data_IF_363602573198
#
_entry.id   IF_363602573198
#
_cell.length_a   1.000
_cell.length_b   1.000
_cell.length_c   1.000
_cell.angle_alpha   90.00
_cell.angle_beta   90.00
_cell.angle_gamma   90.00
#
_symmetry.space_group_name_H-M   'P 1'
#
loop_
_entity.id
_entity.type
_entity.pdbx_description
1 polymer ?
#
# COMPACT_ATOMS: atom_id res chain seq x y z
N UNK A 1 -1.93 27.45 -60.78
CA UNK A 1 -1.80 27.86 -60.15
C UNK A 1 -1.40 27.10 -59.01
N UNK A 2 -0.43 26.85 -58.76
CA UNK A 2 0.08 25.83 -57.53
C UNK A 2 0.42 26.81 -56.11
N UNK A 3 -0.19 26.62 -55.56
CA UNK A 3 0.24 27.20 -53.96
C UNK A 3 0.88 26.37 -53.05
N UNK A 4 1.68 26.73 -52.83
CA UNK A 4 3.08 25.87 -51.92
C UNK A 4 2.59 26.66 -50.69
N UNK A 5 2.19 25.86 -49.71
CA UNK A 5 2.46 26.79 -48.63
C UNK A 5 4.00 26.50 -48.11
N UNK A 6 4.26 27.70 -47.24
CA UNK A 6 6.14 27.53 -46.63
C UNK A 6 5.86 27.02 -45.23
N UNK A 7 7.15 26.11 -44.89
CA UNK A 7 7.33 25.94 -43.25
C UNK A 7 8.12 26.66 -43.14
N UNK A 8 7.65 27.64 -41.87
CA UNK A 8 8.91 28.57 -40.93
C UNK A 8 8.92 27.90 -39.50
N UNK A 9 10.26 27.33 -39.47
CA UNK A 9 11.08 27.63 -38.11
C UNK A 9 10.68 27.13 -36.96
N UNK A 10 11.71 25.82 -36.74
CA UNK A 10 12.20 25.01 -35.77
C UNK A 10 12.70 25.98 -34.72
N UNK A 11 12.19 26.85 -33.65
CA UNK A 11 12.44 27.57 -32.39
C UNK A 11 13.30 26.13 -31.48
N UNK A 12 14.94 26.31 -31.46
CA UNK A 12 15.79 25.30 -31.02
C UNK A 12 15.86 26.37 -29.48
N UNK A 13 15.84 24.78 -28.24
CA UNK A 13 15.71 25.64 -26.95
C UNK A 13 17.35 25.25 -26.06
N UNK A 14 18.05 26.03 -26.03
CA UNK A 14 19.12 26.39 -25.67
C UNK A 14 19.48 25.71 -24.27
N UNK A 15 19.66 24.64 -23.57
CA UNK A 15 20.01 24.40 -22.43
C UNK A 15 21.17 25.03 -21.58
N UNK A 16 20.89 26.21 -20.77
CA UNK A 16 21.87 26.53 -20.34
C UNK A 16 22.40 25.88 -19.39
N UNK A 17 23.45 25.08 -19.33
CA UNK A 17 24.14 24.29 -17.95
C UNK A 17 24.80 25.43 -16.52
N UNK A 18 23.79 25.56 -15.93
CA UNK A 18 24.31 25.65 -14.26
C UNK A 18 25.05 24.50 -13.84
N UNK A 19 26.20 24.97 -13.01
CA UNK A 19 27.16 24.56 -12.48
C UNK A 19 26.47 23.99 -11.42
N UNK A 20 26.34 23.06 -10.75
CA UNK A 20 26.03 22.56 -9.01
C UNK A 20 27.98 22.46 -8.61
N UNK A 21 27.69 23.35 -7.49
CA UNK A 21 28.70 23.44 -6.58
C UNK A 21 28.50 21.96 -5.24
N UNK A 22 29.62 21.07 -5.49
CA UNK A 22 29.69 20.20 -4.64
C UNK A 22 29.61 20.45 -3.13
N UNK A 23 29.21 20.21 -1.86
CA UNK A 23 29.82 20.06 -0.84
C UNK A 23 30.98 19.04 -0.30
N UNK A 24 31.83 19.72 0.35
CA UNK A 24 33.17 19.01 1.00
C UNK A 24 32.78 18.20 2.28
N UNK A 25 33.33 16.98 1.74
CA UNK A 25 33.45 15.93 2.97
C UNK A 25 34.76 15.90 3.59
N UNK A 26 34.71 16.26 5.18
CA UNK A 26 35.76 16.03 5.51
C UNK A 26 35.34 16.08 7.06
N UNK A 27 35.75 15.21 7.77
CA UNK A 27 36.58 15.01 8.96
C UNK A 27 35.51 14.70 10.20
N UNK A 28 35.27 13.36 10.96
CA UNK A 28 36.06 13.03 12.24
C UNK A 28 36.09 11.88 12.41
N UNK A 29 37.36 10.95 12.32
CA UNK A 29 37.64 9.52 12.83
C UNK A 29 38.92 9.98 13.91
N UNK A 30 38.42 9.11 14.79
CA UNK A 30 39.90 8.98 15.73
C UNK A 30 39.34 7.29 16.31
N UNK A 31 41.00 6.83 16.58
CA UNK A 31 41.36 5.56 16.67
C UNK A 31 40.83 4.92 17.93
N UNK A 32 40.62 3.77 18.27
CA UNK A 32 40.60 3.10 19.49
C UNK A 32 41.99 1.96 19.40
N UNK A 33 42.19 2.15 20.37
CA UNK A 33 43.58 1.42 20.67
C UNK A 33 43.04 0.05 21.58
N UNK A 34 43.44 -1.18 20.82
CA UNK A 34 43.54 -2.69 20.98
C UNK A 34 43.84 -3.08 23.23
N UNK A 35 43.47 -4.51 22.76
CA UNK A 35 43.30 -5.17 23.72
C UNK A 35 44.13 -6.50 23.52
N UNK A 36 45.39 -7.51 23.49
CA UNK A 36 45.26 -8.41 23.38
C UNK A 36 44.84 -9.09 24.57
N UNK A 37 44.42 -10.42 24.11
CA UNK A 37 44.71 -11.35 25.20
C UNK A 37 44.69 -12.78 24.48
N UNK A 38 46.12 -13.55 25.20
CA UNK A 38 46.16 -14.73 24.37
C UNK A 38 45.54 -16.15 24.54
N UNK A 39 45.65 -17.16 23.72
CA UNK A 39 46.00 -18.46 24.23
C UNK A 39 44.93 -19.59 23.54
N UNK A 40 45.70 -19.95 22.60
CA UNK A 40 44.68 -21.13 22.21
C UNK A 40 45.50 -22.53 22.93
N UNK A 41 44.28 -23.07 23.56
CA UNK A 41 44.87 -24.82 23.93
C UNK A 41 43.74 -25.80 23.36
N UNK A 42 44.37 -26.93 22.78
CA UNK A 42 43.40 -27.97 22.44
C UNK A 42 43.20 -28.63 23.59
N UNK A 43 42.44 -29.40 23.87
CA UNK A 43 41.84 -30.63 24.18
C UNK A 43 41.49 -31.96 23.39
N UNK A 44 42.07 -32.39 23.43
CA UNK A 44 41.53 -34.13 22.87
C UNK A 44 40.40 -34.63 23.86
N UNK A 45 39.81 -35.62 22.45
CA UNK A 45 38.27 -36.04 22.72
C UNK A 45 38.49 -37.41 24.20
N UNK A 46 37.40 -37.36 25.35
CA UNK A 46 37.49 -38.28 26.04
C UNK A 46 36.06 -39.67 26.19
N UNK A 47 36.33 -40.29 25.63
CA UNK A 47 35.34 -41.05 25.82
C UNK A 47 33.82 -41.27 26.00
N UNK A 48 33.47 -42.44 24.61
CA UNK A 48 31.99 -42.66 24.86
C UNK A 48 31.25 -43.72 26.27
N UNK A 49 30.61 -43.12 26.53
CA UNK A 49 29.66 -44.03 27.88
C UNK A 49 28.59 -44.07 27.32
N UNK A 50 28.62 -45.55 27.57
CA UNK A 50 27.26 -46.30 27.52
C UNK A 50 25.94 -45.83 28.43
N UNK A 51 25.06 -45.07 28.15
CA UNK A 51 23.65 -45.41 28.31
C UNK A 51 23.48 -46.59 28.53
N UNK A 52 23.09 -47.16 29.82
CA UNK A 52 22.01 -48.29 29.47
C UNK A 52 20.26 -47.95 29.66
N UNK A 53 19.66 -48.70 28.94
CA UNK A 53 18.48 -48.75 28.74
C UNK A 53 17.63 -48.93 30.04
N UNK A 54 17.16 -47.71 30.52
CA UNK A 54 16.00 -47.96 31.79
C UNK A 54 15.03 -48.11 31.09
N UNK A 55 13.81 -48.77 31.05
CA UNK A 55 12.72 -48.81 29.63
C UNK A 55 11.61 -48.22 31.22
N UNK A 56 11.33 -46.88 31.21
CA UNK A 56 10.20 -46.38 31.71
C UNK A 56 9.13 -46.42 30.99
N UNK A 57 8.08 -47.47 31.12
CA UNK A 57 6.78 -47.22 31.01
C UNK A 57 5.85 -46.39 30.82
N UNK A 58 6.31 -44.72 30.66
CA UNK A 58 5.07 -43.63 30.48
C UNK A 58 4.09 -43.82 29.31
N UNK A 59 2.71 -44.44 30.80
CA UNK A 59 1.36 -44.34 29.64
C UNK A 59 1.36 -42.56 29.47
N UNK A 60 1.57 -42.64 28.06
CA UNK A 60 1.01 -41.12 27.49
C UNK A 60 -0.39 -41.59 27.29
N UNK A 61 -1.06 -40.55 28.30
CA UNK A 61 -2.58 -40.90 28.34
C UNK A 61 -2.57 -39.07 27.63
N UNK A 62 -3.02 -39.24 26.59
CA UNK A 62 -3.37 -38.59 25.26
C UNK A 62 -4.24 -37.07 26.23
N UNK A 63 -3.52 -35.93 26.33
CA UNK A 63 -4.12 -34.52 26.91
C UNK A 63 -5.50 -34.65 25.21
N UNK A 64 -6.85 -33.65 25.90
CA UNK A 64 -7.98 -33.58 25.23
C UNK A 64 -7.27 -32.03 24.50
N UNK A 65 -7.64 -32.22 23.04
CA UNK A 65 -8.11 -31.12 22.43
C UNK A 65 -6.60 -30.07 22.21
N UNK A 66 -5.23 -30.13 21.87
CA UNK A 66 -5.08 -28.79 20.97
C UNK A 66 -5.72 -28.89 19.23
N UNK A 67 -6.87 -28.13 19.45
CA UNK A 67 -7.02 -27.52 18.43
C UNK A 67 -6.12 -27.20 17.06
N UNK A 68 -5.50 -27.96 16.59
CA UNK A 68 -4.65 -27.41 15.74
C UNK A 68 -5.50 -26.35 14.51
N UNK A 69 -4.29 -25.48 14.87
CA UNK A 69 -4.73 -23.96 13.62
C UNK A 69 -5.16 -24.56 12.53
N UNK A 70 -6.46 -25.14 11.72
CA UNK A 70 -6.04 -25.67 10.64
C UNK A 70 -5.79 -24.81 9.78
N UNK A 71 -4.52 -25.22 8.76
CA UNK A 71 -3.95 -24.31 7.82
C UNK A 71 -5.20 -23.91 6.93
N UNK A 72 -4.97 -22.69 6.20
CA UNK A 72 -6.51 -22.36 5.28
C UNK A 72 -5.66 -23.38 4.06
N UNK A 73 -6.66 -24.20 3.23
CA UNK A 73 -6.94 -24.95 2.40
C UNK A 73 -6.42 -24.35 1.46
N UNK A 74 -5.58 -23.81 0.86
CA UNK A 74 -5.06 -22.57 -0.53
C UNK A 74 -4.64 -23.58 -1.34
N UNK A 75 -5.33 -23.11 -2.43
CA UNK A 75 -5.63 -23.80 -3.98
C UNK A 75 -4.27 -22.81 -4.59
N UNK A 76 -4.41 -22.61 -6.01
CA UNK A 76 -3.61 -22.08 -6.95
C UNK A 76 -3.09 -20.68 -6.67
N UNK A 77 -1.98 -20.66 -6.44
CA UNK A 77 -1.29 -18.88 -6.79
C UNK A 77 -2.09 -18.26 -7.83
N UNK A 78 -2.09 -17.18 -7.76
CA UNK A 78 -3.01 -16.33 -9.10
C UNK A 78 -3.03 -14.92 -9.50
N UNK A 79 -2.94 -13.99 -10.35
CA UNK A 79 -3.14 -12.53 -10.51
C UNK A 79 -4.60 -12.55 -11.13
N UNK A 80 -4.96 -11.21 -10.75
CA UNK A 80 -6.12 -11.03 -10.99
C UNK A 80 -6.20 -9.45 -10.79
N UNK A 81 -6.58 -8.80 -12.18
CA UNK A 81 -6.80 -7.21 -12.45
C UNK A 81 -7.77 -6.74 -13.13
N UNK A 82 -8.23 -5.57 -12.84
CA UNK A 82 -9.30 -4.93 -12.83
C UNK A 82 -9.37 -3.34 -12.59
N UNK A 83 -9.71 -2.84 -13.71
CA UNK A 83 -10.24 -1.14 -13.67
C UNK A 83 -11.51 -0.64 -13.26
N UNK A 84 -12.09 -0.05 -11.82
CA UNK A 84 -13.31 0.68 -11.65
C UNK A 84 -13.17 1.88 -11.43
N UNK A 85 -14.35 2.75 -12.05
CA UNK A 85 -14.51 3.79 -12.28
C UNK A 85 -15.61 3.69 -10.86
N UNK A 86 -15.27 5.08 -10.07
CA UNK A 86 -15.89 5.33 -9.19
C UNK A 86 -16.69 6.94 -9.56
N UNK A 87 -17.73 6.91 -9.15
CA UNK A 87 -18.36 8.34 -9.60
C UNK A 87 -17.76 9.60 -9.22
N UNK A 88 -18.51 10.78 -9.49
CA UNK A 88 -17.73 12.27 -8.86
C UNK A 88 -17.97 12.22 -7.32
N UNK A 89 -17.40 12.83 -7.09
CA UNK A 89 -17.55 13.20 -6.09
C UNK A 89 -17.08 14.66 -5.56
N UNK A 90 -18.07 15.54 -4.91
CA UNK A 90 -17.87 17.06 -5.07
C UNK A 90 -15.75 16.66 -3.70
N UNK A 91 -14.88 17.58 -3.16
CA UNK A 91 -13.91 17.87 -2.65
C UNK A 91 -14.59 17.58 -1.25
N UNK A 92 -13.51 16.69 -0.78
CA UNK A 92 -13.15 15.92 0.41
C UNK A 92 -13.16 14.48 0.79
N UNK A 93 -13.38 14.07 1.81
CA UNK A 93 -12.73 13.13 2.05
C UNK A 93 -13.97 11.83 2.33
N UNK A 94 -13.86 10.58 1.56
CA UNK A 94 -15.25 9.94 1.01
C UNK A 94 -14.93 8.40 1.36
N UNK A 95 -15.69 7.74 2.14
CA UNK A 95 -15.44 6.21 2.27
C UNK A 95 -16.10 5.82 1.38
N UNK A 96 -15.45 4.97 0.54
CA UNK A 96 -15.70 4.41 -0.53
C UNK A 96 -15.42 2.82 -1.01
N UNK A 97 -15.08 1.95 0.49
CA UNK A 97 -14.87 0.77 0.34
C UNK A 97 -16.05 -0.24 -0.14
N UNK A 98 -17.29 -0.13 0.03
CA UNK A 98 -18.44 -0.68 -0.32
C UNK A 98 -18.54 -0.39 -1.77
N UNK A 99 -18.03 0.87 -2.70
CA UNK A 99 -18.27 1.39 -4.05
C UNK A 99 -16.98 0.25 -4.90
N UNK A 100 -15.95 0.17 -4.08
CA UNK A 100 -14.87 -0.29 -4.70
C UNK A 100 -15.16 -2.31 -4.77
N UNK A 101 -15.23 -2.62 -3.37
CA UNK A 101 -15.67 -3.90 -3.15
C UNK A 101 -16.64 -4.50 -3.96
N UNK A 102 -17.82 -4.09 -4.59
CA UNK A 102 -19.15 -4.19 -5.46
C UNK A 102 -18.68 -4.24 -6.88
N UNK A 103 -17.45 -3.42 -6.64
CA UNK A 103 -17.25 -3.34 -8.65
C UNK A 103 -15.84 -4.76 -8.68
N UNK A 104 -15.25 -5.17 -7.48
CA UNK A 104 -14.74 -6.27 -7.73
C UNK A 104 -14.80 -7.46 -6.85
N UNK A 105 -16.35 -8.40 -7.00
CA UNK A 105 -16.32 -9.80 -6.73
C UNK A 105 -15.64 -10.61 -6.53
N UNK A 106 -14.89 -10.57 -7.27
CA UNK A 106 -13.66 -11.61 -7.71
C UNK A 106 -12.41 -11.35 -6.49
N UNK A 107 -12.60 -10.80 -5.51
CA UNK A 107 -12.32 -11.38 -4.31
C UNK A 107 -12.83 -12.36 -2.88
N UNK A 108 -13.53 -12.98 -3.91
CA UNK A 108 -14.17 -13.77 -2.89
C UNK A 108 -13.89 -15.27 -3.41
N UNK A 109 -13.05 -15.02 -4.22
CA UNK A 109 -12.34 -16.02 -5.08
C UNK A 109 -10.93 -16.79 -4.53
N UNK A 110 -10.56 -15.75 -3.75
CA UNK A 110 -9.12 -15.98 -2.86
C UNK A 110 -9.31 -16.02 -1.77
N UNK A 111 -8.22 -17.11 -1.03
CA UNK A 111 -8.07 -17.12 0.54
C UNK A 111 -6.92 -16.32 1.16
N UNK A 112 -6.24 -15.98 0.66
CA UNK A 112 -5.29 -15.60 1.51
C UNK A 112 -4.43 -14.63 -0.16
N UNK A 113 -4.39 -13.48 0.67
CA UNK A 113 -3.45 -12.28 -0.97
C UNK A 113 -3.67 -11.33 -0.33
N UNK A 114 -3.18 -10.29 -1.35
CA UNK A 114 -3.09 -8.69 -1.68
C UNK A 114 -3.93 -8.63 -2.33
N UNK A 115 -4.41 -7.08 -2.24
CA UNK A 115 -4.83 -6.27 -2.99
C UNK A 115 -4.79 -4.62 -3.08
N UNK A 116 -4.17 -4.65 -4.16
CA UNK A 116 -3.52 -3.44 -4.33
C UNK A 116 -4.95 -2.45 -5.02
N UNK A 117 -4.63 -1.34 -4.54
CA UNK A 117 -5.93 -0.12 -5.44
C UNK A 117 -5.04 0.69 -5.62
N UNK A 118 -5.01 1.14 -7.00
CA UNK A 118 -4.02 2.56 -7.55
C UNK A 118 -5.02 3.67 -7.95
N UNK A 119 -4.56 4.82 -7.77
CA UNK A 119 -5.94 5.31 -8.53
C UNK A 119 -5.16 5.92 -9.55
N UNK A 120 -5.77 6.21 -10.83
CA UNK A 120 -4.74 6.32 -12.02
C UNK A 120 -5.20 8.57 -11.89
N UNK A 121 -5.02 8.95 -10.81
CA UNK A 121 -5.21 10.52 -11.18
C UNK A 121 -4.15 11.24 -10.27
N UNK A 122 -3.78 12.58 -10.44
CA UNK A 122 -2.28 13.03 -9.82
C UNK A 122 -2.82 14.42 -8.86
N UNK A 123 -4.88 14.32 -9.15
CA UNK A 123 -4.97 15.48 -7.90
C UNK A 123 -5.90 14.78 -7.06
N UNK A 124 -6.40 13.70 -6.86
CA UNK A 124 -7.35 13.12 -6.04
C UNK A 124 -6.42 11.41 -5.33
N UNK A 125 -6.41 11.10 -3.82
CA UNK A 125 -5.61 10.38 -3.44
C UNK A 125 -6.32 8.95 -2.38
N UNK A 126 -5.65 8.01 -2.25
CA UNK A 126 -6.40 6.91 -1.74
C UNK A 126 -5.80 6.82 -0.16
N UNK A 127 -6.71 6.63 0.79
CA UNK A 127 -6.11 6.10 2.08
C UNK A 127 -6.67 5.47 3.02
N UNK A 128 -6.70 4.86 4.16
CA UNK A 128 -7.56 4.17 5.12
C UNK A 128 -7.69 4.75 6.54
N UNK A 129 -8.60 5.00 7.03
CA UNK A 129 -8.82 5.49 7.79
C UNK A 129 -10.35 5.73 8.77
N UNK A 130 -10.60 5.46 10.17
CA UNK A 130 -12.14 5.22 10.47
C UNK A 130 -12.91 5.47 9.91
N UNK A 131 -13.84 4.45 9.69
CA UNK A 131 -15.29 4.63 8.80
C UNK A 131 -16.56 5.03 9.68
N UNK A 132 -16.51 4.81 11.39
CA UNK A 132 -17.57 5.10 11.40
C UNK A 132 -18.32 6.72 12.36
N UNK A 133 -17.47 7.44 12.32
CA UNK A 133 -17.75 9.14 12.83
C UNK A 133 -17.85 9.42 11.22
N UNK A 134 -18.97 9.96 11.26
CA UNK A 134 -19.10 11.27 10.03
C UNK A 134 -18.24 12.56 10.01
N UNK A 135 -17.64 12.63 11.20
CA UNK A 135 -17.03 13.55 11.39
C UNK A 135 -15.15 13.65 10.94
N UNK A 136 -14.86 12.17 11.38
CA UNK A 136 -13.31 11.96 10.68
C UNK A 136 -13.30 12.07 8.95
N UNK A 137 -13.90 12.11 8.00
CA UNK A 137 -13.98 12.37 6.63
C UNK A 137 -14.33 14.07 6.65
N UNK A 138 -14.31 14.94 7.48
CA UNK A 138 -14.31 16.64 7.69
C UNK A 138 -13.06 16.90 8.19
N UNK A 139 -12.71 16.28 9.51
CA UNK A 139 -11.63 16.74 10.22
C UNK A 139 -10.76 16.37 9.18
N UNK A 140 -10.41 15.44 8.29
CA UNK A 140 -9.02 15.15 7.88
C UNK A 140 -9.54 16.00 6.22
N UNK A 141 -10.44 16.33 5.68
CA UNK A 141 -10.63 17.59 4.48
C UNK A 141 -9.90 18.72 5.04
N UNK A 142 -10.56 19.24 6.07
CA UNK A 142 -9.90 20.64 6.46
C UNK A 142 -8.68 20.33 7.03
N UNK A 143 -7.92 19.56 7.41
CA UNK A 143 -6.60 19.55 7.95
C UNK A 143 -6.13 19.40 6.81
N UNK A 144 -6.58 18.63 5.47
CA UNK A 144 -5.45 18.71 4.48
C UNK A 144 -5.70 20.16 3.74
N UNK A 145 -6.49 20.71 3.97
CA UNK A 145 -6.97 22.12 3.43
C UNK A 145 -5.82 23.32 4.33
N UNK A 146 -5.46 22.76 5.55
CA UNK A 146 -4.22 23.54 6.14
C UNK A 146 -3.17 23.07 5.65
N UNK A 147 -2.85 22.00 5.69
CA UNK A 147 -1.70 21.41 5.05
C UNK A 147 -1.22 21.85 3.83
N UNK A 148 -1.73 21.87 2.72
CA UNK A 148 -1.38 22.64 1.39
C UNK A 148 -2.93 23.76 1.00
N UNK A 149 -2.95 24.65 1.52
CA UNK A 149 -4.24 26.02 1.73
C UNK A 149 -4.16 26.29 -0.43
N UNK A 150 -5.31 26.47 -0.62
CA UNK A 150 -5.35 27.06 -1.75
C UNK A 150 -4.51 28.59 -1.79
N UNK A 151 -3.63 29.57 -2.81
CA UNK A 151 -3.18 30.33 -2.91
C UNK A 151 -2.70 30.98 -4.07
N UNK A 152 -2.20 32.05 -4.30
CA UNK A 152 -1.39 32.63 -5.29
C UNK A 152 -0.59 32.87 -5.83
N UNK A 153 0.47 32.00 -4.38
CA UNK A 153 1.79 31.48 -4.39
C UNK A 153 2.14 29.92 -5.23
N UNK A 154 1.02 29.68 -5.46
CA UNK A 154 1.51 28.39 -6.32
C UNK A 154 2.01 28.69 -8.13
N UNK A 155 3.45 28.17 -8.76
CA UNK A 155 3.27 28.42 -9.67
C UNK A 155 2.06 27.45 -11.28
N UNK A 156 1.74 26.87 -10.54
CA UNK A 156 1.28 26.22 -11.18
C UNK A 156 -0.42 26.81 -10.88
N UNK A 157 -1.30 26.65 -11.77
CA UNK A 157 -2.73 27.12 -12.01
C UNK A 157 -3.62 27.17 -12.53
N UNK A 158 -2.93 26.08 -13.71
CA UNK A 158 -3.49 25.68 -15.24
C UNK A 158 -4.55 25.29 -15.07
N UNK A 159 -5.47 24.98 -14.05
CA UNK A 159 -6.64 24.58 -13.91
C UNK A 159 -7.33 25.00 -12.91
N UNK A 160 -7.27 26.07 -12.43
CA UNK A 160 -7.43 26.92 -11.00
C UNK A 160 -6.95 26.98 -9.92
N UNK A 161 -7.37 27.83 -9.29
CA UNK A 161 -6.43 27.40 -7.71
C UNK A 161 -6.52 26.46 -6.66
N UNK A 162 -7.07 25.52 -6.86
CA UNK A 162 -7.23 24.37 -6.46
C UNK A 162 -6.08 23.71 -7.07
N UNK A 163 -5.63 23.42 -8.05
CA UNK A 163 -5.23 22.86 -9.36
C UNK A 163 -3.71 22.22 -8.61
N UNK A 164 -2.84 23.16 -8.08
CA UNK A 164 -1.55 22.62 -7.20
C UNK A 164 -1.77 22.62 -5.84
N UNK A 165 -2.56 22.86 -5.32
CA UNK A 165 -3.21 22.16 -3.77
C UNK A 165 -3.23 20.95 -3.84
N UNK A 166 -4.16 20.31 -4.93
CA UNK A 166 -4.54 18.86 -5.24
C UNK A 166 -3.56 18.19 -5.25
N UNK A 167 -2.45 18.41 -6.27
CA UNK A 167 -0.91 17.68 -6.43
C UNK A 167 -0.37 17.50 -5.55
N UNK A 168 -0.35 18.54 -4.78
CA UNK A 168 0.81 18.57 -3.32
C UNK A 168 -0.32 17.36 -2.31
N UNK A 169 -1.44 17.77 -1.90
CA UNK A 169 -2.32 16.47 -1.02
C UNK A 169 -2.41 15.24 -1.60
N UNK A 170 -2.43 15.14 -2.79
CA UNK A 170 -1.86 13.74 -3.63
C UNK A 170 -0.97 12.84 -3.55
N UNK A 171 0.46 13.87 -3.93
CA UNK A 171 1.54 13.30 -3.41
C UNK A 171 1.54 13.02 -2.13
N UNK A 172 1.51 13.69 -0.52
CA UNK A 172 1.77 13.59 0.72
C UNK A 172 0.83 12.08 1.04
N UNK A 173 -0.15 12.07 0.53
CA UNK A 173 -1.23 11.10 0.78
C UNK A 173 -1.04 9.58 0.25
N UNK A 174 -0.24 9.69 -1.31
CA UNK A 174 -0.21 8.77 -2.43
C UNK A 174 -1.61 8.24 -2.92
N UNK A 175 -1.11 7.38 -4.12
CA UNK A 175 -2.02 7.19 -4.99
C UNK A 175 -2.35 5.53 -4.80
N UNK A 176 -1.71 4.49 -3.96
CA UNK A 176 -2.13 3.51 -3.58
C UNK A 176 -2.00 2.86 -2.35
N UNK A 177 -3.63 1.84 -2.58
CA UNK A 177 -3.28 0.96 -1.09
C UNK A 177 -2.93 -0.19 -1.47
N UNK A 178 -2.17 -1.10 -0.26
CA UNK A 178 -1.94 -2.80 -0.31
C UNK A 178 -2.96 -2.77 0.80
N UNK A 179 -3.47 -3.82 0.75
CA UNK A 179 -4.47 -4.00 1.88
C UNK A 179 -5.16 -5.56 1.70
N UNK A 180 -4.71 -6.59 2.50
CA UNK A 180 -4.82 -7.29 2.35
C UNK A 180 -5.66 -8.60 2.36
N UNK A 181 -5.55 -9.34 1.75
CA UNK A 181 -7.02 -10.56 1.27
C UNK A 181 -7.18 -11.85 2.20
N UNK A 182 -8.41 -11.86 3.01
CA UNK A 182 -8.34 -13.23 4.00
C UNK A 182 -10.01 -13.69 4.13
N UNK A 183 -9.80 -14.91 3.56
CA UNK A 183 -11.52 -15.45 2.80
C UNK A 183 -12.50 -15.23 2.37
N UNK A 184 -11.65 -14.27 1.10
CA UNK A 184 -12.54 -13.76 0.45
C UNK A 184 -12.93 -12.20 0.64
N UNK A 185 -11.98 -11.63 1.61
CA UNK A 185 -12.53 -10.01 2.09
C UNK A 185 -11.26 -8.95 2.55
N UNK A 186 -11.36 -8.16 1.99
CA UNK A 186 -10.18 -7.23 2.42
C UNK A 186 -10.34 -7.19 4.17
N UNK A 187 -9.11 -7.78 4.71
CA UNK A 187 -8.71 -7.80 5.81
C UNK A 187 -8.36 -6.96 6.50
N UNK A 188 -9.05 -5.81 6.50
CA UNK A 188 -9.49 -4.25 7.65
C UNK A 188 -10.21 -4.72 8.79
N UNK A 189 -9.51 -3.65 9.50
CA UNK A 189 -9.57 -3.96 10.76
C UNK A 189 -10.90 -3.01 11.34
N UNK A 190 -11.58 -3.40 12.34
CA UNK A 190 -12.92 -3.11 12.64
C UNK A 190 -13.60 -2.04 12.04
N UNK A 191 -12.73 -0.54 12.29
CA UNK A 191 -13.07 0.86 11.84
C UNK A 191 -12.39 1.39 11.00
N UNK A 192 -11.52 0.11 10.17
CA UNK A 192 -10.60 0.98 8.98
C UNK A 192 -12.09 0.72 7.51
N UNK A 193 -12.14 2.01 6.94
CA UNK A 193 -12.32 1.91 5.72
C UNK A 193 -11.35 2.80 4.54
N UNK A 194 -11.34 2.33 3.01
CA UNK A 194 -10.68 2.80 2.75
C UNK A 194 -11.13 4.00 1.83
N UNK A 195 -10.70 5.17 1.68
CA UNK A 195 -11.00 6.50 1.14
C UNK A 195 -10.90 6.90 0.36
N UNK A 196 -11.34 7.66 -0.77
CA UNK A 196 -10.83 8.61 -1.95
C UNK A 196 -11.14 10.10 -1.11
N UNK A 197 -9.91 10.74 -1.38
CA UNK A 197 -9.67 12.09 -0.96
C UNK A 197 -9.58 12.76 -2.50
N UNK A 198 -11.08 13.37 -2.61
CA UNK A 198 -11.10 14.33 -3.96
C UNK A 198 -10.39 15.64 -3.24
N UNK A 199 -9.65 16.31 -4.11
CA UNK A 199 -8.85 17.33 -3.71
C UNK A 199 -9.37 18.17 -4.93
N UNK A 200 -10.43 18.19 -5.70
CA UNK A 200 -10.82 19.03 -6.51
C UNK A 200 -11.81 19.51 -6.06
N UNK A 201 -12.95 20.68 -6.25
CA UNK A 201 -14.10 20.97 -6.49
C UNK A 201 -15.08 19.96 -7.45
N UNK A 202 -14.33 19.77 -8.64
CA UNK A 202 -14.72 19.52 -9.85
C UNK A 202 -13.77 18.23 -10.74
N UNK A 203 -13.20 17.49 -10.00
CA UNK A 203 -12.52 16.22 -10.17
C UNK A 203 -13.19 15.72 -10.96
N UNK A 204 -14.40 14.95 -11.08
CA UNK A 204 -15.14 14.28 -11.91
C UNK A 204 -14.93 13.07 -11.75
N UNK A 205 -15.18 11.78 -12.73
CA UNK A 205 -14.90 10.24 -12.22
C UNK A 205 -13.58 9.68 -11.83
N UNK A 206 -13.27 8.96 -10.84
CA UNK A 206 -12.45 8.78 -10.75
C UNK A 206 -11.79 6.87 -11.11
N UNK A 207 -10.85 6.71 -11.72
CA UNK A 207 -10.07 5.55 -12.06
C UNK A 207 -9.39 4.95 -11.11
N UNK A 208 -9.96 4.02 -10.93
CA UNK A 208 -9.29 2.60 -9.89
C UNK A 208 -8.54 1.58 -10.49
N UNK A 209 -6.96 1.23 -10.63
CA UNK A 209 -6.69 -0.03 -11.04
C UNK A 209 -6.59 -1.07 -9.45
N UNK A 210 -7.71 -1.95 -9.80
CA UNK A 210 -7.57 -3.25 -8.62
C UNK A 210 -6.58 -4.15 -9.04
N UNK A 211 -5.76 -4.79 -8.24
CA UNK A 211 -5.15 -5.54 -8.21
C UNK A 211 -4.99 -6.68 -7.14
N UNK A 212 -5.63 -8.18 -7.44
CA UNK A 212 -5.60 -8.88 -6.72
C UNK A 212 -4.80 -10.05 -6.67
N UNK A 213 -3.49 -10.37 -6.19
CA UNK A 213 -2.61 -11.37 -6.19
C UNK A 213 -2.78 -12.71 -4.82
N UNK A 214 -2.49 -13.79 -4.88
CA UNK A 214 -2.85 -14.82 -3.60
C UNK A 214 -3.40 -16.23 -3.96
N UNK A 215 -3.65 -16.88 -2.84
CA UNK A 215 -3.90 -18.06 -3.30
C UNK A 215 -5.75 -18.17 -3.75
N UNK A 216 -6.49 -19.08 -4.44
CA UNK A 216 -7.91 -19.34 -4.51
C UNK A 216 -8.18 -19.74 -3.52
N UNK A 217 -9.26 -20.23 -2.86
CA UNK A 217 -10.05 -21.01 -2.52
C UNK A 217 -9.47 -22.53 -2.85
N UNK A 218 -9.08 -23.84 -2.28
CA UNK A 218 -8.98 -24.89 -2.74
C UNK A 218 -10.06 -25.51 -3.27
N UNK A 219 -11.35 -25.68 -2.87
CA UNK A 219 -12.34 -26.24 -2.87
C UNK A 219 -13.32 -25.74 -4.49
N UNK A 220 -12.51 -24.29 -5.15
CA UNK A 220 -12.99 -23.74 -6.52
C UNK A 220 -13.76 -22.89 -5.93
N UNK A 221 -14.50 -22.91 -4.74
CA UNK A 221 -16.14 -22.04 -4.43
C UNK A 221 -15.39 -21.02 -4.35
N UNK A 222 -16.19 -19.16 -4.32
CA UNK A 222 -16.12 -18.19 -3.90
C UNK A 222 -16.72 -18.43 -2.76
N UNK A 223 -16.18 -17.25 -1.66
CA UNK A 223 -16.99 -16.80 -0.30
C UNK A 223 -18.37 -15.81 -0.70
N UNK A 224 -19.18 -16.24 0.31
CA UNK A 224 -20.77 -15.32 -0.02
C UNK A 224 -20.38 -13.81 0.21
N UNK A 225 -21.21 -13.20 -1.13
CA UNK A 225 -20.90 -11.76 -0.57
C UNK A 225 -20.94 -11.36 0.59
N UNK A 226 -19.88 -10.12 1.14
CA UNK A 226 -19.72 -9.83 2.34
C UNK A 226 -20.83 -8.73 2.32
N UNK A 227 -21.90 -8.85 3.21
CA UNK A 227 -22.74 -7.13 3.73
C UNK A 227 -21.85 -6.81 4.57
N UNK A 228 -20.92 -5.61 4.28
CA UNK A 228 -20.61 -4.88 5.21
C UNK A 228 -21.65 -4.16 6.39
N UNK A 229 -21.68 -4.52 7.61
CA UNK A 229 -22.30 -4.91 9.00
C UNK A 229 -22.18 -3.35 9.24
N UNK A 230 -21.76 -2.43 8.06
CA UNK A 230 -22.25 -0.59 8.20
C UNK A 230 -22.10 -0.17 7.22
#
# INVERSE_FOLDING_TARGET
MATSIVFTETTSFAYSNKRFAKPRQDQLRKPLRGFMHKGCAWVKPLAQRKASQIRTRLSLSAAPGKECVETPQVGENTWFQKTVTLPSFPRGCHVITRKLVEQVPEISNFEVGMANFFIQHTSASLTINENASPDVPKDLNDSLDRIAPEGTWYRHLDEGPDDMPAHVKSSLMGPSLDVPVRAGRLALGTWQGLYLNEHRDHGGARSVVVTVQGARRADGRSYPPHQPRW
#
